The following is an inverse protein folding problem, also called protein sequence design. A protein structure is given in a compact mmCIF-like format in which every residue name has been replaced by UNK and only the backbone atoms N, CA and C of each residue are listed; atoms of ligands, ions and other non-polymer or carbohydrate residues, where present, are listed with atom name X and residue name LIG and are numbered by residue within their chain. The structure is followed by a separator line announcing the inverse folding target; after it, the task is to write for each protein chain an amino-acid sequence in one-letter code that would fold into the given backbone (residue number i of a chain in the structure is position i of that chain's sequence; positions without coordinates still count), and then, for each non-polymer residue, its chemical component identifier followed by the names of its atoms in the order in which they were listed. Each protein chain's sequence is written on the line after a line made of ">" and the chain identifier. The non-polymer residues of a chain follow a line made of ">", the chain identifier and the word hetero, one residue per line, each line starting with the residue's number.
data_IF_501300910216
#
_entry.id   IF_501300910216
#
_cell.length_a   1.000
_cell.length_b   1.000
_cell.length_c   1.000
_cell.angle_alpha   90.00
_cell.angle_beta   90.00
_cell.angle_gamma   90.00
#
_symmetry.space_group_name_H-M   'P 1'
#
loop_
_entity.id
_entity.type
_entity.pdbx_description
1 polymer ?
#
# COMPACT_ATOMS: atom_id res chain seq x y z
N UNK A 1 -11.43 -5.83 23.33
CA UNK A 1 -11.76 -6.71 21.48
C UNK A 1 -10.56 -6.62 20.90
N UNK A 2 -9.63 -7.47 20.23
CA UNK A 2 -8.91 -7.19 18.94
C UNK A 2 -9.90 -6.24 17.81
N UNK A 3 -9.68 -5.91 17.27
CA UNK A 3 -10.04 -4.58 16.03
C UNK A 3 -9.90 -5.46 14.49
N UNK A 4 -9.13 -6.64 14.70
CA UNK A 4 -8.90 -7.87 13.44
C UNK A 4 -9.99 -8.88 13.15
N UNK A 5 -9.83 -8.87 11.73
CA UNK A 5 -11.03 -9.87 11.39
C UNK A 5 -10.14 -11.44 11.59
N UNK A 6 -11.14 -12.55 11.38
CA UNK A 6 -10.96 -13.57 11.37
C UNK A 6 -10.38 -13.87 10.60
N UNK A 7 -10.17 -13.38 9.60
CA UNK A 7 -9.09 -13.76 8.64
C UNK A 7 -7.94 -13.01 8.59
N UNK A 8 -7.78 -12.28 9.38
CA UNK A 8 -6.90 -11.02 9.64
C UNK A 8 -5.72 -12.02 10.59
N UNK A 9 -6.79 -12.32 11.64
CA UNK A 9 -6.14 -13.80 12.72
C UNK A 9 -5.42 -14.76 11.89
N UNK A 10 -5.75 -15.23 10.72
CA UNK A 10 -5.36 -16.70 10.50
C UNK A 10 -4.19 -16.43 9.55
N UNK A 11 -4.18 -15.18 8.93
CA UNK A 11 -3.30 -14.70 8.10
C UNK A 11 -1.80 -14.51 9.09
N UNK A 12 -2.13 -14.00 10.01
CA UNK A 12 -1.05 -13.84 10.94
C UNK A 12 -0.52 -14.98 11.78
N UNK A 13 -1.35 -15.41 11.94
CA UNK A 13 -1.17 -17.01 12.88
C UNK A 13 -0.24 -17.97 11.36
N UNK A 14 -0.67 -17.84 10.51
CA UNK A 14 -0.09 -18.32 8.90
C UNK A 14 1.69 -18.13 8.62
N UNK A 15 1.64 -16.83 9.16
CA UNK A 15 2.66 -15.66 8.95
C UNK A 15 4.07 -16.37 10.10
N UNK A 16 3.37 -15.67 11.10
CA UNK A 16 4.46 -16.56 12.75
C UNK A 16 4.74 -18.04 12.80
N UNK A 17 3.62 -18.38 12.30
CA UNK A 17 4.36 -20.12 12.25
C UNK A 17 5.02 -20.45 11.13
N UNK A 18 5.18 -19.60 10.08
CA UNK A 18 6.50 -20.05 8.81
C UNK A 18 7.50 -19.04 9.39
N UNK A 19 8.48 -19.79 8.44
CA UNK A 19 10.39 -19.08 8.33
C UNK A 19 10.43 -17.23 7.83
N UNK A 20 9.15 -17.47 6.89
CA UNK A 20 9.29 -16.92 5.31
C UNK A 20 9.05 -15.05 6.26
N UNK A 21 9.59 -14.25 5.15
CA UNK A 21 8.94 -13.07 5.36
C UNK A 21 8.17 -12.78 5.15
N UNK A 22 7.07 -11.77 6.13
CA UNK A 22 5.57 -11.44 5.65
C UNK A 22 5.87 -10.61 4.81
N UNK A 23 4.56 -10.57 3.71
CA UNK A 23 4.33 -9.18 3.09
C UNK A 23 3.27 -8.71 3.44
N UNK A 24 3.21 -7.90 3.93
CA UNK A 24 1.54 -6.65 3.71
C UNK A 24 1.37 -6.05 2.62
N UNK A 25 -0.05 -6.47 2.01
CA UNK A 25 -0.58 -5.38 0.79
C UNK A 25 -1.77 -4.74 1.54
N UNK A 26 -1.94 -3.47 1.09
CA UNK A 26 -2.44 -2.21 1.71
C UNK A 26 -3.61 -1.82 0.10
N UNK A 27 -4.50 -2.31 -0.10
CA UNK A 27 -5.24 -1.98 -1.36
C UNK A 27 -5.69 -0.23 -0.83
N UNK A 28 -5.82 0.13 -2.48
CA UNK A 28 -6.79 1.58 -2.45
C UNK A 28 -8.12 1.74 -1.99
N UNK A 29 -8.14 2.97 -2.14
CA UNK A 29 -9.53 3.82 -2.46
C UNK A 29 -10.47 2.74 -3.51
N UNK A 30 -11.90 2.38 -3.10
CA UNK A 30 -12.39 1.48 -4.43
C UNK A 30 -12.33 0.31 -4.56
N UNK A 31 -11.10 -0.59 -3.39
CA UNK A 31 -11.20 -1.68 -3.54
C UNK A 31 -11.51 -2.65 -2.29
N UNK A 32 -11.23 -3.38 -2.30
CA UNK A 32 -11.55 -4.96 -1.26
C UNK A 32 -9.48 -5.69 -1.19
N UNK A 33 -9.68 -6.15 -0.15
CA UNK A 33 -8.33 -6.62 0.03
C UNK A 33 -8.44 -7.89 -1.43
N UNK A 34 -9.12 -8.45 -1.52
CA UNK A 34 -9.24 -9.62 -2.96
C UNK A 34 -8.99 -8.61 -4.13
N UNK A 35 -8.54 -7.65 -4.32
CA UNK A 35 -7.42 -7.36 -5.14
C UNK A 35 -6.34 -7.56 -5.17
N UNK A 36 -5.87 -8.07 -4.35
CA UNK A 36 -4.66 -8.27 -4.06
C UNK A 36 -3.97 -10.24 -4.39
N UNK A 37 -5.23 -10.90 -4.45
CA UNK A 37 -5.03 -12.20 -4.73
C UNK A 37 -4.08 -12.68 -5.25
N UNK A 38 -4.18 -12.09 -6.88
CA UNK A 38 -3.03 -12.84 -7.65
C UNK A 38 -1.67 -12.51 -6.91
N UNK A 39 -1.45 -11.23 -6.45
CA UNK A 39 -0.19 -10.75 -5.74
C UNK A 39 0.21 -11.54 -5.22
N UNK A 40 -0.92 -11.34 -3.67
CA UNK A 40 -0.66 -13.04 -2.38
C UNK A 40 -0.25 -14.09 -3.00
N UNK A 41 -0.87 -14.78 -4.20
CA UNK A 41 0.12 -16.06 -4.55
C UNK A 41 0.96 -16.34 -5.25
N UNK A 42 1.20 -14.71 -6.16
CA UNK A 42 2.35 -14.98 -6.61
C UNK A 42 3.51 -14.73 -6.05
N UNK A 43 3.56 -13.93 -4.66
CA UNK A 43 4.60 -13.77 -3.52
C UNK A 43 5.15 -14.83 -2.59
N UNK A 44 3.54 -15.63 -2.57
CA UNK A 44 3.84 -17.33 -1.55
C UNK A 44 4.35 -18.01 -2.38
N UNK A 45 4.33 -18.15 -3.49
CA UNK A 45 5.29 -19.03 -4.47
C UNK A 45 6.76 -18.48 -4.40
N UNK A 46 6.71 -16.89 -4.47
CA UNK A 46 8.42 -16.84 -4.30
C UNK A 46 8.78 -17.13 -2.88
N UNK A 47 8.27 -17.29 -1.81
CA UNK A 47 9.03 -17.79 -0.52
C UNK A 47 8.45 -16.90 0.45
N UNK A 48 7.49 -15.98 0.38
CA UNK A 48 6.92 -15.03 1.15
C UNK A 48 5.74 -15.56 2.13
N UNK A 49 5.19 -14.84 2.86
CA UNK A 49 4.40 -14.84 3.94
C UNK A 49 2.85 -14.01 3.88
N UNK A 50 2.22 -13.92 2.58
CA UNK A 50 1.46 -12.98 1.97
C UNK A 50 0.11 -12.90 3.60
N UNK A 51 -0.04 -11.05 3.44
CA UNK A 51 -1.30 -10.62 4.49
C UNK A 51 -1.67 -9.68 3.35
N UNK A 52 -3.17 -9.52 3.49
CA UNK A 52 -3.80 -8.86 3.21
C UNK A 52 -4.96 -7.90 3.82
N UNK A 53 -4.89 -7.23 4.76
CA UNK A 53 -5.37 -6.89 5.64
C UNK A 53 -6.39 -5.90 5.33
N UNK A 54 -7.73 -5.73 5.94
CA UNK A 54 -9.24 -5.09 5.23
C UNK A 54 -8.53 -3.47 6.10
N UNK A 55 -9.27 -2.70 5.33
CA UNK A 55 -9.50 -1.31 5.89
C UNK A 55 -10.68 -1.18 7.15
N UNK A 56 -10.56 -0.57 8.37
CA UNK A 56 -11.72 -0.72 9.18
C UNK A 56 -12.78 -0.66 8.71
N UNK A 57 -13.80 -1.22 8.71
CA UNK A 57 -15.06 -1.72 8.19
C UNK A 57 -15.47 -2.30 7.01
N UNK A 58 -14.17 -2.64 6.34
CA UNK A 58 -14.50 -3.34 4.94
C UNK A 58 -15.35 -4.45 5.06
N UNK A 59 -16.21 -4.63 4.58
CA UNK A 59 -17.39 -5.93 4.06
C UNK A 59 -16.21 -6.93 3.72
N UNK A 60 -16.79 -8.18 3.87
CA UNK A 60 -15.56 -9.86 3.58
C UNK A 60 -15.54 -9.57 1.38
N UNK A 61 -16.64 -9.33 1.16
CA UNK A 61 -17.16 -9.76 -0.57
C UNK A 61 -17.42 -8.28 -0.75
N UNK A 62 -16.76 -8.19 -2.20
CA UNK A 62 -17.60 -7.36 -3.05
C UNK A 62 -19.43 -7.41 -3.25
N UNK A 63 -19.92 -8.52 -3.14
CA UNK A 63 -21.05 -8.02 -2.86
C UNK A 63 -22.18 -7.67 -1.92
N UNK A 64 -20.98 -7.72 -0.96
CA UNK A 64 -21.69 -7.46 0.59
C UNK A 64 -21.30 -5.53 0.65
N UNK A 65 -20.44 -4.87 -0.05
CA UNK A 65 -19.52 -3.83 -0.28
C UNK A 65 -20.07 -3.32 -1.14
N UNK A 66 -21.31 -3.97 -2.15
CA UNK A 66 -22.26 -3.14 -2.81
C UNK A 66 -23.93 -2.97 -2.70
N UNK A 67 -23.59 -3.89 -1.36
CA UNK A 67 -25.07 -3.94 -0.59
C UNK A 67 -25.53 -2.40 0.47
N UNK A 68 -23.93 -2.42 0.86
CA UNK A 68 -24.07 -1.46 2.06
C UNK A 68 -22.99 -0.55 1.62
N UNK A 69 -22.93 0.23 0.76
CA UNK A 69 -21.69 0.92 0.15
C UNK A 69 -21.51 2.36 1.24
N UNK A 70 -22.91 2.17 2.04
CA UNK A 70 -22.22 3.68 3.31
C UNK A 70 -21.12 3.00 4.27
N UNK A 71 -20.66 1.86 4.64
CA UNK A 71 -19.62 1.23 5.77
C UNK A 71 -18.40 2.44 5.02
N UNK A 72 -18.32 2.52 4.22
CA UNK A 72 -16.90 3.35 3.94
C UNK A 72 -16.72 4.60 4.15
N UNK A 73 -18.08 5.39 4.56
CA UNK A 73 -18.03 6.71 4.74
C UNK A 73 -17.33 7.28 5.35
N UNK A 74 -17.16 6.75 6.76
CA UNK A 74 -16.51 7.18 7.74
C UNK A 74 -14.61 6.53 8.35
N UNK A 75 -14.60 5.94 7.50
CA UNK A 75 -12.92 5.06 7.46
C UNK A 75 -11.83 6.57 7.02
N UNK A 76 -11.20 6.84 7.84
CA UNK A 76 -10.00 7.75 7.70
C UNK A 76 -8.49 7.27 7.55
N UNK A 77 -7.31 8.05 6.99
CA UNK A 77 -6.54 7.68 6.38
C UNK A 77 -5.59 7.03 7.87
N UNK A 78 -5.68 7.87 9.08
CA UNK A 78 -5.17 7.48 10.45
C UNK A 78 -5.57 6.28 10.72
N UNK A 79 -6.81 5.82 10.65
CA UNK A 79 -7.73 4.77 11.06
C UNK A 79 -7.09 3.69 10.22
N UNK A 80 -6.94 3.38 8.50
CA UNK A 80 -6.13 2.29 7.80
C UNK A 80 -4.64 2.52 8.17
N UNK A 81 -3.90 3.52 8.50
CA UNK A 81 -2.69 3.51 8.94
C UNK A 81 -2.23 2.64 10.38
N UNK A 82 -3.13 2.80 11.42
CA UNK A 82 -3.09 2.65 12.82
C UNK A 82 -3.70 0.87 13.11
N UNK A 83 -4.32 0.95 11.83
CA UNK A 83 -4.72 -0.74 11.72
C UNK A 83 -4.14 -1.93 11.12
N UNK A 84 -3.56 -1.15 9.63
CA UNK A 84 -2.10 -1.98 9.59
C UNK A 84 -1.26 -1.91 10.35
N UNK A 85 -0.88 -0.78 10.93
CA UNK A 85 0.24 -1.20 12.23
C UNK A 85 -0.05 -1.73 13.44
N UNK A 86 -0.96 -2.24 13.58
CA UNK A 86 -1.72 -3.10 14.76
C UNK A 86 -1.61 -4.69 14.13
N UNK A 87 -1.71 -4.92 12.65
CA UNK A 87 -1.74 -6.20 12.28
C UNK A 87 0.02 -6.88 11.99
N UNK A 88 0.77 -5.88 11.62
CA UNK A 88 2.32 -5.83 11.75
C UNK A 88 3.12 -5.44 13.12
N UNK A 89 2.30 -5.25 14.14
CA UNK A 89 2.44 -5.61 15.35
C UNK A 89 2.18 -6.86 15.89
N UNK A 90 1.54 -7.43 15.20
CA UNK A 90 0.88 -9.06 15.64
C UNK A 90 2.30 -10.15 14.97
N UNK A 91 2.92 -9.19 14.17
CA UNK A 91 3.99 -10.51 13.07
C UNK A 91 5.33 -10.68 14.39
N UNK A 92 5.66 -11.69 14.64
CA UNK A 92 6.84 -12.05 15.10
C UNK A 92 8.49 -11.61 14.39
N UNK A 93 8.09 -10.87 13.14
CA UNK A 93 8.78 -10.20 12.11
C UNK A 93 8.42 -9.04 11.47
N UNK A 94 9.48 -7.91 11.14
CA UNK A 94 8.83 -6.91 10.29
C UNK A 94 8.40 -7.53 8.75
N UNK A 95 7.72 -6.85 8.69
CA UNK A 95 7.51 -6.99 7.18
C UNK A 95 7.99 -6.24 6.16
N UNK A 96 7.69 -6.55 4.44
CA UNK A 96 7.84 -6.06 3.74
C UNK A 96 6.12 -5.04 3.19
N UNK A 97 6.21 -3.98 2.69
CA UNK A 97 4.98 -3.45 2.89
C UNK A 97 4.67 -3.25 1.39
N UNK A 98 3.62 -3.56 0.87
CA UNK A 98 3.16 -3.14 -0.28
C UNK A 98 1.77 -2.21 -0.60
N UNK A 99 1.91 -0.77 -1.22
CA UNK A 99 0.50 -0.56 -0.75
C UNK A 99 0.09 0.28 -2.61
N UNK A 100 -1.17 0.16 -2.63
CA UNK A 100 -1.57 0.79 -4.28
C UNK A 100 -2.23 2.06 -3.37
N UNK A 101 -2.10 2.83 -4.35
CA UNK A 101 -3.11 4.38 -4.43
C UNK A 101 -3.72 5.11 -2.97
N UNK A 102 -4.36 4.62 -2.17
CA UNK A 102 -4.29 5.17 -1.08
C UNK A 102 -3.51 4.33 -0.22
N UNK A 103 -3.49 3.18 -0.71
CA UNK A 103 -2.88 2.16 0.16
C UNK A 103 -1.47 1.80 0.26
N UNK A 104 -0.73 2.67 -1.22
CA UNK A 104 0.23 2.96 -1.27
C UNK A 104 1.16 4.58 -0.56
N UNK A 105 0.07 4.97 -0.64
CA UNK A 105 0.40 6.04 0.91
C UNK A 105 -0.03 5.70 2.08
N UNK A 106 -0.56 4.85 2.61
CA UNK A 106 -0.50 4.38 3.91
C UNK A 106 0.63 3.75 4.10
N UNK A 107 1.11 2.63 2.59
CA UNK A 107 2.15 1.89 3.22
C UNK A 107 3.52 2.63 3.58
N UNK A 108 3.67 4.41 2.66
CA UNK A 108 4.39 5.02 3.47
C UNK A 108 4.75 5.92 4.78
N UNK A 109 3.01 5.90 5.06
CA UNK A 109 2.93 6.32 6.20
C UNK A 109 3.61 5.64 7.36
N UNK A 110 2.98 3.93 7.52
CA UNK A 110 3.68 2.81 8.22
C UNK A 110 5.07 2.69 8.33
N UNK A 111 5.18 2.42 7.03
CA UNK A 111 6.97 3.07 7.10
C UNK A 111 7.98 3.86 7.54
N UNK A 112 7.30 5.05 7.35
CA UNK A 112 7.60 6.36 8.20
C UNK A 112 7.79 6.16 9.59
N UNK A 113 6.81 5.22 10.55
CA UNK A 113 6.89 4.37 11.12
C UNK A 113 7.79 3.77 11.54
N UNK A 114 8.82 3.18 10.98
CA UNK A 114 10.17 2.38 10.92
C UNK A 114 9.49 0.65 10.96
N UNK A 115 8.51 0.16 11.14
CA UNK A 115 7.66 -0.91 10.50
C UNK A 115 8.20 -1.85 9.58
N UNK A 116 8.41 -1.29 8.74
CA UNK A 116 8.79 -2.39 7.56
C UNK A 116 10.44 -2.56 7.26
N UNK A 117 10.39 -4.26 6.91
CA UNK A 117 12.06 -4.04 6.10
C UNK A 117 12.11 -3.40 4.94
N UNK A 118 11.70 -3.66 4.09
CA UNK A 118 11.00 -3.10 2.61
C UNK A 118 9.47 -2.52 2.39
N UNK A 119 9.92 -1.02 1.59
CA UNK A 119 8.45 -0.78 0.89
C UNK A 119 8.41 -0.45 -0.19
N UNK A 120 7.49 -1.12 -0.89
CA UNK A 120 6.63 -0.88 -2.22
C UNK A 120 5.67 0.15 -2.54
N UNK A 121 5.64 1.13 -3.03
CA UNK A 121 4.24 2.29 -3.11
C UNK A 121 4.15 2.49 -4.59
N UNK A 122 3.41 1.64 -4.76
CA UNK A 122 2.06 1.93 -6.12
C UNK A 122 1.67 3.11 -6.83
N UNK A 123 1.77 3.81 -7.23
CA UNK A 123 0.62 5.02 -7.83
C UNK A 123 0.21 5.83 -6.48
N UNK A 124 1.40 6.07 -5.76
CA UNK A 124 1.27 6.53 -3.98
C UNK A 124 -0.09 8.07 -3.96
N UNK A 125 -0.99 7.27 -3.38
CA UNK A 125 -1.74 8.96 -2.98
C UNK A 125 -0.89 10.11 -2.16
N UNK A 126 -1.58 11.34 -2.82
CA UNK A 126 -0.73 12.57 -2.20
C UNK A 126 -0.74 12.49 -0.90
N UNK A 127 0.38 12.89 0.43
CA UNK A 127 0.54 13.79 1.06
C UNK A 127 1.26 15.24 1.03
N UNK A 128 1.18 15.67 2.57
CA UNK A 128 1.53 16.98 2.89
C UNK A 128 3.06 16.53 2.41
N UNK A 129 2.92 18.05 1.30
CA UNK A 129 4.45 18.17 0.77
C UNK A 129 4.56 17.96 -0.98
N UNK A 130 3.84 17.03 -1.20
CA UNK A 130 3.61 16.51 -2.61
C UNK A 130 3.01 17.74 -3.25
N UNK A 131 3.01 18.48 -3.75
CA UNK A 131 2.79 19.40 -4.30
C UNK A 131 1.89 19.51 -5.75
N UNK A 132 2.21 18.60 -6.94
CA UNK A 132 1.33 18.84 -7.91
C UNK A 132 0.11 18.46 -8.17
N UNK A 133 -0.42 19.26 -8.80
CA UNK A 133 -2.19 19.04 -9.32
C UNK A 133 -2.24 18.81 -10.77
N UNK A 134 -2.08 18.02 -11.50
CA UNK A 134 -2.33 17.66 -13.07
C UNK A 134 -4.52 17.87 -13.88
N UNK A 135 -3.98 18.53 -14.07
CA UNK A 135 -5.32 18.80 -14.83
C UNK A 135 -6.09 17.67 -14.78
N UNK A 136 -5.57 16.08 -15.47
CA UNK A 136 -6.25 14.72 -14.81
C UNK A 136 -6.54 14.52 -13.44
N UNK A 137 -6.16 14.79 -12.66
CA UNK A 137 -6.37 14.85 -11.40
C UNK A 137 -7.96 15.86 -10.73
N UNK A 138 -7.56 16.82 -11.18
CA UNK A 138 -9.18 17.76 -11.31
C UNK A 138 -10.35 17.36 -11.91
N UNK A 139 -9.81 16.64 -13.31
CA UNK A 139 -11.07 16.52 -14.10
C UNK A 139 -11.83 15.25 -13.06
N UNK A 140 -11.01 14.32 -12.48
CA UNK A 140 -11.10 12.49 -12.19
C UNK A 140 -11.39 12.76 -10.69
N UNK A 141 -11.21 13.39 -10.15
CA UNK A 141 -11.40 13.51 -8.64
C UNK A 141 -11.94 15.11 -7.82
N UNK A 142 -11.45 16.23 -8.72
CA UNK A 142 -11.95 17.47 -8.56
C UNK A 142 -13.41 17.63 -8.47
N UNK A 143 -14.50 17.11 -9.02
CA UNK A 143 -15.90 17.05 -8.48
C UNK A 143 -16.16 16.26 -7.02
N UNK A 144 -15.44 15.56 -6.82
CA UNK A 144 -15.41 15.15 -4.93
C UNK A 144 -15.23 16.14 -4.06
N UNK A 145 -13.99 16.59 -4.77
CA UNK A 145 -13.25 17.34 -3.93
C UNK A 145 -13.85 18.80 -3.40
N UNK A 146 -14.52 19.83 -4.47
CA UNK A 146 -15.19 20.74 -3.95
C UNK A 146 -16.19 20.95 -3.48
N UNK A 147 -17.10 19.43 -3.27
CA UNK A 147 -18.20 18.61 -2.84
C UNK A 147 -17.90 18.74 -1.07
N UNK A 148 -18.57 19.81 -0.02
CA UNK A 148 -18.00 19.75 0.98
C UNK A 148 -18.86 18.64 1.55
N UNK A 149 -20.15 17.67 1.02
CA UNK A 149 -20.55 16.48 1.28
C UNK A 149 -19.36 15.70 1.07
N UNK A 150 -18.76 15.71 0.35
CA UNK A 150 -17.76 14.16 -0.06
C UNK A 150 -17.28 13.72 1.54
N UNK A 151 -17.33 14.72 2.22
CA UNK A 151 -16.00 13.86 3.36
C UNK A 151 -17.48 13.16 4.30
N UNK A 152 -18.45 13.30 4.31
CA UNK A 152 -19.55 12.44 5.01
C UNK A 152 -20.19 11.01 4.29
N UNK A 153 -19.58 10.84 3.20
CA UNK A 153 -20.56 9.85 2.46
C UNK A 153 -19.42 8.63 1.76
N UNK A 154 -19.75 7.81 1.69
CA UNK A 154 -19.09 7.24 0.20
C UNK A 154 -18.94 7.56 -1.03
N UNK A 155 -18.09 7.04 -1.62
CA UNK A 155 -18.17 7.69 -3.38
C UNK A 155 -18.39 6.31 -4.13
N UNK A 156 -18.89 6.28 -4.76
CA UNK A 156 -18.88 5.19 -6.14
C UNK A 156 -18.75 5.78 -7.22
N UNK A 157 -17.87 5.19 -8.18
CA UNK A 157 -17.37 5.86 -9.11
C UNK A 157 -18.41 5.21 -10.28
N UNK A 158 -18.88 5.95 -11.30
CA UNK A 158 -19.55 5.40 -12.50
C UNK A 158 -19.00 4.78 -13.26
N UNK A 159 -19.41 3.83 -14.32
CA UNK A 159 -18.02 3.21 -15.37
C UNK A 159 -17.10 4.25 -15.90
N UNK A 160 -17.87 5.40 -16.64
CA UNK A 160 -17.28 6.50 -17.15
C UNK A 160 -15.86 6.72 -16.43
N UNK A 161 -16.11 6.99 -15.02
CA UNK A 161 -15.05 8.22 -14.11
C UNK A 161 -14.03 7.19 -13.68
N UNK A 162 -14.31 5.61 -13.70
CA UNK A 162 -13.48 4.45 -13.44
C UNK A 162 -12.70 4.41 -14.95
N UNK A 163 -13.09 4.35 -16.06
CA UNK A 163 -12.46 4.04 -17.16
C UNK A 163 -11.49 5.13 -17.60
N UNK A 164 -12.01 6.33 -17.02
CA UNK A 164 -11.08 7.85 -16.96
C UNK A 164 -9.96 7.75 -15.64
N UNK A 165 -9.75 7.28 -14.51
CA UNK A 165 -9.24 7.50 -14.08
C UNK A 165 -8.56 6.61 -13.57
N UNK A 166 -8.61 5.16 -13.97
CA UNK A 166 -8.23 3.66 -13.24
C UNK A 166 -8.01 3.01 -15.01
N UNK A 167 -8.41 2.90 -15.89
CA UNK A 167 -8.44 2.10 -16.86
C UNK A 167 -8.47 2.69 -18.59
N UNK A 168 -8.22 3.96 -18.22
CA UNK A 168 -8.05 5.17 -19.23
C UNK A 168 -6.57 4.01 -20.77
N UNK A 169 -6.17 3.49 -20.12
CA UNK A 169 -4.52 2.30 -20.85
C UNK A 169 -5.44 1.32 -21.34
N UNK A 170 -6.83 0.80 -21.13
CA UNK A 170 -7.07 -0.83 -21.45
C UNK A 170 -8.35 -0.36 -22.02
N UNK A 171 -8.61 -1.22 -23.03
CA UNK A 171 -9.93 -1.35 -24.05
C UNK A 171 -11.05 -1.49 -22.97
N UNK A 172 -12.32 -1.49 -23.66
CA UNK A 172 -13.67 -1.45 -22.68
C UNK A 172 -14.16 -2.56 -22.18
N UNK A 173 -13.86 -3.65 -22.49
CA UNK A 173 -14.14 -5.09 -22.37
C UNK A 173 -13.28 -5.34 -21.31
N UNK A 174 -11.97 -5.38 -21.52
CA UNK A 174 -11.39 -4.89 -19.77
C UNK A 174 -11.81 -4.37 -18.79
N UNK A 175 -11.82 -3.19 -19.46
CA UNK A 175 -12.73 -2.05 -17.80
C UNK A 175 -13.40 -2.46 -17.57
N UNK A 176 -14.67 -3.10 -18.58
CA UNK A 176 -16.04 -3.36 -17.90
C UNK A 176 -15.69 -4.59 -17.00
N UNK A 177 -15.03 -5.81 -16.91
CA UNK A 177 -14.18 -6.75 -16.22
C UNK A 177 -14.13 -6.32 -14.90
N UNK A 178 -12.69 -5.34 -14.94
CA UNK A 178 -12.22 -5.36 -13.88
C UNK A 178 -13.04 -4.25 -13.54
N UNK A 179 -13.95 -3.47 -13.35
CA UNK A 179 -14.96 -2.87 -13.17
C UNK A 179 -16.12 -3.34 -12.39
N UNK A 180 -16.56 -4.59 -13.23
CA UNK A 180 -17.63 -5.33 -12.48
C UNK A 180 -16.61 -6.19 -11.20
N UNK A 181 -15.28 -6.85 -11.10
CA UNK A 181 -14.77 -7.86 -10.56
C UNK A 181 -14.16 -7.16 -9.32
N UNK A 182 -14.10 -5.80 -9.45
CA UNK A 182 -13.24 -5.04 -7.97
C UNK A 182 -13.70 -3.50 -7.15
N UNK A 183 -14.39 -3.05 -8.32
CA UNK A 183 -14.85 -1.63 -7.72
C UNK A 183 -15.67 -1.84 -6.66
N UNK A 184 -15.68 -1.18 -5.68
CA UNK A 184 -16.70 -0.91 -5.11
C UNK A 184 -16.62 0.83 -4.63
N UNK A 185 -17.60 1.14 -3.48
CA UNK A 185 -17.47 2.13 -2.68
C UNK A 185 -15.92 2.64 -2.15
N UNK A 186 -15.64 3.90 -2.09
CA UNK A 186 -14.53 4.38 -1.46
C UNK A 186 -14.63 5.43 -0.48
N UNK A 187 -13.72 5.63 1.11
CA UNK A 187 -14.21 6.66 1.96
C UNK A 187 -13.96 8.11 1.24
N UNK A 188 -14.70 8.55 1.36
CA UNK A 188 -14.96 10.37 1.02
C UNK A 188 -13.99 11.15 1.49
N UNK A 189 -14.06 10.73 3.32
CA UNK A 189 -13.19 11.68 4.06
C UNK A 189 -11.78 11.37 3.94
N UNK A 190 -11.28 10.08 3.55
CA UNK A 190 -9.90 10.00 3.09
C UNK A 190 -9.56 10.48 1.71
N UNK A 191 -10.15 10.68 0.66
CA UNK A 191 -10.13 11.41 -0.41
C UNK A 191 -10.10 12.75 0.01
N UNK A 192 -11.01 13.46 0.35
CA UNK A 192 -10.68 14.78 1.17
C UNK A 192 -9.61 15.13 2.22
N UNK A 193 -9.25 14.01 2.38
CA UNK A 193 -8.12 14.06 3.49
C UNK A 193 -6.08 14.42 2.40
N UNK A 194 -6.79 13.80 1.75
CA UNK A 194 -5.31 13.48 0.31
C UNK A 194 -5.89 14.92 0.05
N UNK A 195 -6.43 15.16 -0.99
CA UNK A 195 -7.16 16.42 -1.47
C UNK A 195 -6.58 17.58 -0.97
N UNK A 196 -6.74 17.87 0.52
CA UNK A 196 -6.77 18.85 1.14
C UNK A 196 -5.04 18.72 1.90
N UNK A 197 -3.89 17.64 1.67
CA UNK A 197 -2.89 17.55 2.41
C UNK A 197 -2.27 18.72 2.47
N UNK A 198 -2.14 19.66 1.71
CA UNK A 198 -1.43 20.77 1.78
C UNK A 198 -1.80 21.74 2.17
N UNK A 199 -3.51 21.98 2.30
CA UNK A 199 -3.94 23.27 2.62
C UNK A 199 -4.56 22.85 4.13
N UNK A 200 -4.68 21.80 4.84
CA UNK A 200 -4.57 21.50 6.10
C UNK A 200 -3.57 20.95 7.08
N UNK A 201 -2.84 22.26 7.98
CA UNK A 201 -1.77 21.66 8.64
C UNK A 201 -1.32 20.43 9.41
N UNK A 202 -3.12 20.51 10.04
CA UNK A 202 -3.55 19.25 11.10
C UNK A 202 -4.04 17.71 9.93
N UNK A 203 -3.38 17.73 9.07
CA UNK A 203 -3.67 17.20 8.24
C UNK A 203 -3.25 15.40 8.08
N UNK A 204 -4.63 14.18 8.45
CA UNK A 204 -3.51 13.21 8.31
C UNK A 204 -2.88 12.45 7.67
N UNK A 205 -3.08 13.07 6.76
CA UNK A 205 -2.32 12.39 5.36
C UNK A 205 -0.45 13.27 5.41
N UNK A 206 0.03 12.45 6.08
CA UNK A 206 1.56 12.78 6.51
C UNK A 206 2.31 11.68 6.60
N UNK A 207 3.61 11.60 6.01
CA UNK A 207 4.94 10.94 6.04
C UNK A 207 5.93 11.46 6.86
N UNK A 208 6.26 10.22 7.72
CA UNK A 208 7.61 10.74 8.11
C UNK A 208 8.59 10.11 7.29
N UNK A 209 9.15 11.03 6.35
CA UNK A 209 10.21 10.76 5.43
C UNK A 209 11.51 10.98 6.12
N UNK A 210 11.81 11.48 6.81
CA UNK A 210 13.08 11.17 7.34
C UNK A 210 13.70 10.10 8.79
N UNK A 211 12.65 9.78 8.72
CA UNK A 211 12.94 8.19 9.91
C UNK A 211 13.87 7.53 9.73
N UNK A 212 15.50 7.55 9.73
CA UNK A 212 15.86 6.57 9.38
C UNK A 212 15.74 4.99 9.25
N UNK A 213 14.97 4.76 10.17
CA UNK A 213 14.28 3.72 10.54
C UNK A 213 13.05 3.03 9.47
N UNK A 214 12.82 4.18 8.36
CA UNK A 214 12.11 3.40 7.50
C UNK A 214 12.26 2.38 6.31
N UNK A 215 13.43 1.79 6.13
CA UNK A 215 14.33 0.61 5.19
C UNK A 215 13.86 1.47 3.73
N UNK A 216 14.26 0.75 3.10
CA UNK A 216 14.23 1.24 1.22
C UNK A 216 13.23 1.05 0.63
N UNK A 217 12.60 1.87 -0.22
CA UNK A 217 11.84 2.08 -0.71
C UNK A 217 11.77 2.14 -2.24
N UNK A 218 10.53 1.67 -2.93
CA UNK A 218 10.13 1.62 -3.73
C UNK A 218 8.89 2.80 -4.32
N UNK A 219 8.72 3.20 -5.40
CA UNK A 219 7.51 3.85 -6.23
C UNK A 219 7.84 3.40 -7.42
N UNK A 220 6.72 2.94 -7.46
CA UNK A 220 6.27 2.45 -8.57
C UNK A 220 5.03 3.23 -9.26
N UNK A 221 4.90 3.65 -10.73
CA UNK A 221 4.02 4.81 -11.36
C UNK A 221 3.74 4.03 -12.47
N UNK A 222 2.15 4.57 -13.26
CA UNK A 222 1.64 3.92 -14.39
C UNK A 222 2.43 4.97 -15.13
N UNK A 223 2.24 5.56 -16.74
CA UNK A 223 3.06 5.80 -17.48
C UNK A 223 1.78 6.99 -17.76
N UNK A 224 0.69 6.38 -18.02
CA UNK A 224 -0.18 6.88 -18.28
C UNK A 224 -1.64 7.28 -16.77
N UNK A 225 -1.07 6.97 -16.07
CA UNK A 225 -2.23 7.37 -14.93
C UNK A 225 -2.96 8.76 -14.84
N UNK A 226 -4.17 8.68 -14.96
CA UNK A 226 -5.07 10.12 -14.38
C UNK A 226 -5.00 10.31 -13.48
N UNK A 227 -5.45 9.50 -12.41
CA UNK A 227 -5.30 9.36 -10.69
C UNK A 227 -4.39 9.79 -10.24
N UNK A 228 -3.08 9.09 -10.23
CA UNK A 228 -1.76 9.55 -9.75
C UNK A 228 -0.70 9.54 -10.76
N UNK A 229 -1.17 11.05 -11.40
CA UNK A 229 -0.10 10.59 -12.92
C UNK A 229 1.55 11.25 -11.97
N UNK A 230 2.62 10.53 -12.73
CA UNK A 230 3.99 10.82 -12.25
C UNK A 230 4.99 12.17 -12.37
N UNK A 231 3.89 13.28 -12.22
CA UNK A 231 4.44 14.48 -11.31
C UNK A 231 4.04 14.01 -10.30
N UNK A 232 2.90 13.75 -9.63
CA UNK A 232 2.70 13.32 -8.13
C UNK A 232 3.39 12.24 -7.62
N UNK A 233 3.70 11.20 -8.26
CA UNK A 233 4.69 9.99 -7.92
C UNK A 233 5.84 10.81 -7.88
N UNK A 234 6.39 11.14 -8.75
CA UNK A 234 7.91 11.78 -8.86
C UNK A 234 8.27 12.83 -7.28
N UNK A 235 7.18 13.79 -7.46
CA UNK A 235 7.00 14.82 -5.95
C UNK A 235 7.31 13.90 -4.70
N UNK A 236 6.62 12.56 -4.61
CA UNK A 236 6.70 12.01 -3.39
C UNK A 236 7.99 11.17 -3.39
N UNK A 237 8.38 10.87 -4.36
CA UNK A 237 10.14 9.96 -4.74
C UNK A 237 10.96 11.30 -3.87
N UNK A 238 10.94 12.71 -4.51
CA UNK A 238 11.69 13.99 -4.24
C UNK A 238 11.91 13.93 -2.77
N UNK A 239 10.39 13.96 -2.09
CA UNK A 239 10.24 14.25 -0.71
C UNK A 239 11.23 12.97 -0.01
N UNK A 240 10.83 11.75 -0.14
CA UNK A 240 11.28 10.18 0.22
C UNK A 240 13.02 9.75 -0.20
N UNK A 241 13.55 10.46 -1.08
CA UNK A 241 15.08 10.02 -1.18
C UNK A 241 15.55 11.18 -0.26
N UNK A 242 14.98 12.08 0.29
CA UNK A 242 15.70 12.69 1.41
C UNK A 242 15.82 11.97 2.43
N UNK A 243 15.60 10.92 2.79
CA UNK A 243 16.03 9.72 3.90
C UNK A 243 17.25 9.29 3.52
N UNK A 244 18.17 8.93 4.79
CA UNK A 244 18.88 8.08 4.58
C UNK A 244 19.29 6.57 3.56
N UNK A 245 18.37 5.99 4.00
CA UNK A 245 17.87 4.76 3.65
C UNK A 245 17.11 5.13 1.72
N UNK A 246 17.57 3.74 0.91
CA UNK A 246 17.73 3.73 -0.35
C UNK A 246 16.40 4.10 -1.09
N UNK A 247 15.83 5.18 -2.00
CA UNK A 247 14.49 5.12 -2.50
C UNK A 247 15.20 5.68 -3.83
N UNK A 248 14.36 4.64 -4.69
CA UNK A 248 13.83 4.54 -6.17
C UNK A 248 12.43 4.54 -6.76
N UNK A 249 12.35 4.75 -7.91
CA UNK A 249 11.33 5.34 -8.58
C UNK A 249 11.53 4.49 -10.22
N UNK A 250 10.22 3.52 -10.92
CA UNK A 250 10.54 3.09 -11.58
C UNK A 250 8.79 3.56 -12.17
N UNK A 251 8.96 3.73 -13.72
CA UNK A 251 7.68 4.28 -14.58
C UNK A 251 7.27 3.08 -15.69
N UNK A 252 5.85 2.18 -15.52
CA UNK A 252 5.77 1.34 -16.19
C UNK A 252 4.96 1.79 -17.61
N UNK A 253 5.89 1.81 -18.44
CA UNK A 253 4.80 2.15 -19.77
C UNK A 253 4.11 1.73 -20.21
N UNK A 254 2.89 2.52 -20.98
CA UNK A 254 1.39 2.26 -21.31
C UNK A 254 0.85 1.91 -20.38
N UNK A 255 1.06 1.57 -18.86
CA UNK A 255 0.03 1.56 -17.65
C UNK A 255 -0.67 2.48 -17.36
N UNK A 256 -2.01 2.38 -16.88
CA UNK A 256 -2.74 3.26 -16.17
C UNK A 256 -2.99 3.19 -14.48
N UNK A 257 -3.89 3.87 -14.17
CA UNK A 257 -3.53 3.42 -12.22
C UNK A 257 -4.68 1.87 -11.90
N UNK A 258 -4.72 1.11 -12.81
CA UNK A 258 -5.24 0.01 -13.07
C UNK A 258 -4.39 -1.46 -12.78
N UNK A 259 -3.13 -0.55 -12.72
CA UNK A 259 -1.63 -1.59 -13.36
C UNK A 259 -1.73 -2.80 -12.15
N UNK A 260 -2.09 -2.57 -10.98
CA UNK A 260 -1.99 -4.07 -9.82
C UNK A 260 -3.61 -5.21 -10.27
N UNK A 261 -4.23 -4.24 -10.99
CA UNK A 261 -5.36 -5.39 -10.93
C UNK A 261 -5.76 -6.04 -12.72
N UNK A 262 -5.18 -5.24 -13.98
CA UNK A 262 -4.99 -5.25 -14.80
C UNK A 262 -4.56 -6.77 -15.53
N UNK A 263 -5.02 -7.04 -16.74
CA UNK A 263 -4.22 -7.99 -17.85
C UNK A 263 -2.67 -7.64 -17.35
N UNK A 264 -1.25 -7.00 -17.02
CA UNK A 264 -0.15 -6.81 -17.14
C UNK A 264 0.05 -7.13 -15.67
N UNK A 265 -0.57 -7.02 -14.45
CA UNK A 265 -0.26 -6.77 -13.19
C UNK A 265 1.01 -7.86 -12.69
N UNK A 266 1.35 -8.56 -13.72
CA UNK A 266 2.38 -9.64 -13.18
C UNK A 266 3.71 -8.86 -13.21
N UNK A 267 3.55 -7.86 -14.49
CA UNK A 267 5.17 -7.44 -14.58
C UNK A 267 5.17 -5.94 -13.60
N UNK A 268 4.41 -5.58 -13.12
CA UNK A 268 4.27 -4.87 -11.48
C UNK A 268 4.75 -5.33 -10.48
N UNK A 269 4.24 -6.93 -10.37
CA UNK A 269 4.36 -7.60 -9.51
C UNK A 269 6.37 -8.22 -9.75
N UNK A 270 6.84 -8.10 -10.50
CA UNK A 270 7.78 -8.64 -10.79
C UNK A 270 8.94 -7.71 -10.34
N UNK A 271 8.74 -6.61 -10.82
CA UNK A 271 9.42 -5.17 -10.39
C UNK A 271 9.57 -5.06 -9.00
N UNK A 272 8.17 -5.45 -8.43
CA UNK A 272 8.18 -5.08 -7.10
C UNK A 272 9.00 -5.88 -6.16
N UNK A 273 8.72 -7.16 -6.61
CA UNK A 273 9.77 -8.89 -6.35
C UNK A 273 10.79 -8.41 -6.15
N UNK A 274 11.69 -8.00 -7.68
CA UNK A 274 13.00 -7.90 -7.92
C UNK A 274 13.29 -6.64 -6.34
N UNK A 275 12.92 -6.08 -6.62
CA UNK A 275 13.13 -4.76 -5.54
C UNK A 275 13.57 -5.38 -4.04
N UNK A 276 12.71 -5.79 -3.85
CA UNK A 276 12.11 -6.77 -2.20
C UNK A 276 13.33 -7.88 -2.15
N UNK A 277 13.40 -8.50 -3.25
CA UNK A 277 14.84 -9.73 -2.94
C UNK A 277 15.99 -9.19 -2.85
N UNK A 278 16.71 -7.83 -3.39
CA UNK A 278 17.09 -6.89 -3.76
C UNK A 278 17.81 -6.47 -2.32
N UNK A 279 16.63 -5.83 -2.05
CA UNK A 279 16.62 -4.65 -0.43
C UNK A 279 17.05 -6.06 0.55
N UNK A 280 16.43 -7.20 0.45
CA UNK A 280 16.89 -8.27 1.95
C UNK A 280 18.35 -8.22 1.91
N UNK A 281 18.77 -8.86 0.42
CA UNK A 281 20.02 -9.18 0.83
C UNK A 281 20.94 -8.10 0.85
N UNK A 282 20.86 -7.13 0.66
CA UNK A 282 21.77 -5.78 1.26
C UNK A 282 21.35 -5.68 2.70
N UNK A 283 20.22 -5.93 3.26
CA UNK A 283 20.02 -5.86 4.60
C UNK A 283 21.17 -7.37 5.27
N UNK A 284 20.32 -8.42 5.08
CA UNK A 284 21.53 -9.45 5.35
C UNK A 284 22.99 -9.54 5.44
N UNK A 285 23.78 -8.73 4.55
CA UNK A 285 24.93 -8.21 4.25
C UNK A 285 25.47 -7.49 5.40
N UNK A 286 24.56 -6.50 5.94
CA UNK A 286 24.89 -5.20 6.66
C UNK A 286 24.63 -5.67 8.38
N UNK A 287 23.90 -6.71 8.55
CA UNK A 287 24.10 -7.54 10.40
C UNK A 287 25.67 -7.97 10.57
N UNK A 288 25.86 -7.87 11.21
CA UNK A 288 27.42 -8.45 11.53
C UNK A 288 27.12 -9.82 12.27
N UNK A 289 27.59 -11.24 11.72
CA UNK A 289 27.30 -12.41 12.23
C UNK A 289 27.28 -12.37 13.10
N UNK A 290 25.87 -12.87 13.76
CA UNK A 290 26.09 -13.35 15.66
C UNK A 290 27.11 -14.32 15.73
N UNK A 291 28.60 -13.69 15.53
CA UNK A 291 29.31 -15.26 16.65
C UNK A 291 28.76 -15.66 17.49
N UNK A 292 28.73 -17.04 17.06
CA UNK A 292 28.48 -18.33 18.11
C UNK A 292 29.40 -17.50 19.47
N UNK A 293 28.57 -18.20 20.31
CA UNK A 293 29.45 -17.78 22.14
C UNK A 293 29.84 -19.08 21.99
N UNK A 294 31.03 -19.16 22.11
CA UNK A 294 31.86 -20.23 22.06
C UNK A 294 31.99 -20.54 23.45
N UNK A 295 31.29 -22.17 23.50
CA UNK A 295 30.85 -22.91 24.39
C UNK A 295 31.93 -23.80 25.25
N UNK A 296 33.10 -23.18 24.75
CA UNK A 296 34.80 -23.42 25.38
C UNK A 296 35.14 -22.98 26.89
N UNK A 297 34.19 -23.42 27.65
CA UNK A 297 35.35 -23.17 28.84
C UNK A 297 34.44 -24.06 30.46
N UNK A 298 34.51 -25.25 30.19
CA UNK A 298 34.17 -25.96 31.65
C UNK A 298 35.24 -27.48 31.19
N UNK A 299 36.72 -27.62 31.47
CA UNK A 299 37.02 -28.78 31.89
C UNK A 299 38.50 -28.04 32.31
N UNK A 300 38.61 -28.31 34.21
CA UNK A 300 40.00 -28.77 34.22
C UNK A 300 40.38 -27.31 35.82
N UNK A 301 39.99 -27.36 36.72
CA UNK A 301 41.36 -28.32 37.44
C UNK A 301 40.84 -28.83 39.03
N UNK A 302 40.97 -30.41 39.37
CA UNK A 302 41.02 -30.68 40.44
C UNK A 302 42.24 -30.51 40.90
N UNK A 303 42.66 -30.23 41.67
CA UNK A 303 44.00 -31.22 42.47
C UNK A 303 43.80 -30.12 44.28
#
# INVERSE_FOLDING_TARGET
>A
MSTRSEREEREIAAANASDKTPVVFIHGLWLLPSSWDNWAEFFKQAGYAPLTPDWPGDPATIREARANPKVFAKTTLKQVADHTAEVIGALDKKPVIMGHSTGGLVAQMVAGRGLAVATVAIDPGVFRGVLPLPGSVLKGVGPFLINPLTRRRAITLTPKQFKYGWANALDDDETKRLYETFHVAGSGIALVQMGNANLNPWTQAKVKTKNPARGPLLIIDGEKDHTVPWAIANASYKRQRRNVGVTEIVKIPNRGHALTIDSGWREVAQTALNFVERSLREVDLTQPAQDGVDSRQRFGSAV
#
